data_IF_247329836901
#
_entry.id   IF_247329836901
#
_cell.length_a   1.000
_cell.length_b   1.000
_cell.length_c   1.000
_cell.angle_alpha   90.00
_cell.angle_beta   90.00
_cell.angle_gamma   90.00
#
_symmetry.space_group_name_H-M   'P 1'
#
loop_
_entity.id
_entity.type
_entity.pdbx_description
1 polymer ?
#
# COMPACT_ATOMS: atom_id res chain seq x y z
N UNK A 1 68.43 56.08 36.99
CA UNK A 1 67.53 56.90 36.81
C UNK A 1 66.23 55.65 35.93
N UNK A 2 65.58 54.73 36.84
CA UNK A 2 64.45 54.06 36.17
C UNK A 2 63.28 54.10 36.95
N UNK A 3 62.27 54.70 35.70
CA UNK A 3 61.09 55.57 35.94
C UNK A 3 60.37 53.90 36.13
N UNK A 4 59.39 53.72 37.37
CA UNK A 4 58.44 52.86 37.02
C UNK A 4 57.30 53.45 36.76
N UNK A 5 56.44 52.73 35.30
CA UNK A 5 55.05 53.17 35.46
C UNK A 5 54.33 51.66 36.04
N UNK A 6 53.32 52.63 36.64
CA UNK A 6 52.40 51.87 37.04
C UNK A 6 51.59 51.45 36.28
N UNK A 7 51.12 50.05 35.94
CA UNK A 7 49.54 49.82 35.27
C UNK A 7 48.66 49.65 36.11
N UNK A 8 47.64 50.58 36.06
CA UNK A 8 46.09 50.10 36.98
C UNK A 8 45.16 49.18 36.19
N UNK A 9 45.49 48.33 36.25
CA UNK A 9 43.77 46.90 35.85
C UNK A 9 42.95 47.33 36.18
N UNK A 10 41.81 47.95 35.37
CA UNK A 10 40.32 47.93 35.50
C UNK A 10 39.85 46.48 35.21
N UNK A 11 39.22 46.04 36.09
CA UNK A 11 38.00 45.07 35.95
C UNK A 11 37.09 45.35 35.71
N UNK A 12 36.68 45.33 34.63
CA UNK A 12 35.61 45.29 34.21
C UNK A 12 34.43 44.07 34.27
N UNK A 13 33.57 44.16 35.32
CA UNK A 13 32.76 42.96 35.78
C UNK A 13 31.50 43.30 34.95
N UNK A 14 31.58 41.87 33.88
CA UNK A 14 30.58 41.89 32.95
C UNK A 14 29.50 40.91 34.11
N UNK A 15 27.69 41.11 34.46
CA UNK A 15 27.37 40.58 35.20
C UNK A 15 26.23 39.99 33.65
N UNK A 16 26.21 38.84 33.37
CA UNK A 16 25.22 37.69 32.98
C UNK A 16 24.13 37.61 33.72
N UNK A 17 23.37 38.81 33.01
CA UNK A 17 21.75 38.69 33.58
C UNK A 17 21.24 37.48 32.34
N UNK A 18 21.28 36.16 33.11
CA UNK A 18 20.63 34.93 32.68
C UNK A 18 18.77 35.32 32.16
N UNK A 19 18.52 35.69 30.84
CA UNK A 19 17.32 35.47 30.53
C UNK A 19 17.23 34.21 30.54
N UNK A 20 15.94 33.62 32.29
CA UNK A 20 15.23 32.30 31.61
C UNK A 20 14.69 32.62 30.29
N UNK A 21 14.80 31.51 29.19
CA UNK A 21 14.01 31.14 28.58
C UNK A 21 12.58 29.88 28.75
N UNK A 22 11.82 30.83 29.01
CA UNK A 22 10.26 29.89 29.60
C UNK A 22 10.31 28.58 28.22
N UNK A 23 11.24 27.74 28.72
CA UNK A 23 10.65 26.41 27.42
C UNK A 23 9.07 25.98 27.73
N UNK A 24 8.38 26.35 26.98
CA UNK A 24 6.59 26.18 26.59
C UNK A 24 7.12 24.19 26.76
N UNK A 25 6.31 23.53 27.47
CA UNK A 25 6.14 22.23 27.57
C UNK A 25 5.86 21.86 26.16
N UNK A 26 6.66 20.53 25.54
CA UNK A 26 6.57 20.05 24.65
C UNK A 26 5.07 19.20 24.65
N UNK A 27 4.30 19.76 23.67
CA UNK A 27 2.65 18.78 23.41
C UNK A 27 3.84 17.47 23.19
N UNK A 28 3.29 16.47 24.28
CA UNK A 28 3.56 15.46 24.24
C UNK A 28 2.22 14.79 23.15
N UNK A 29 2.85 14.52 21.75
CA UNK A 29 1.89 13.70 20.85
C UNK A 29 1.66 12.30 21.22
N UNK A 30 0.43 12.43 21.95
CA UNK A 30 -0.03 11.23 22.41
C UNK A 30 -0.24 10.13 20.81
N UNK A 31 0.97 8.79 21.22
CA UNK A 31 0.85 7.80 19.90
C UNK A 31 -0.38 7.68 19.22
N UNK A 32 -1.14 7.90 17.83
CA UNK A 32 -2.08 7.62 17.32
C UNK A 32 -2.55 6.55 17.93
N UNK A 33 -3.94 6.41 18.26
CA UNK A 33 -4.39 5.63 19.21
C UNK A 33 -4.70 4.29 18.14
N UNK A 34 -4.14 2.98 18.11
CA UNK A 34 -4.21 2.23 17.70
C UNK A 34 -5.24 1.74 16.76
N UNK A 35 -5.42 2.52 15.28
CA UNK A 35 -6.43 2.25 14.56
C UNK A 35 -6.90 0.49 14.11
N UNK A 36 -7.70 0.44 14.10
CA UNK A 36 -8.71 -0.66 14.18
C UNK A 36 -8.35 -1.32 12.94
N UNK A 37 -7.53 -2.31 12.47
CA UNK A 37 -7.26 -2.72 11.04
C UNK A 37 -8.33 -4.17 10.46
N UNK A 38 -8.83 -4.77 11.44
CA UNK A 38 -9.39 -5.99 11.55
C UNK A 38 -10.84 -5.96 10.14
N UNK A 39 -11.28 -4.57 10.21
CA UNK A 39 -12.18 -4.57 8.83
C UNK A 39 -11.85 -4.46 7.73
N UNK A 40 -10.49 -4.20 7.63
CA UNK A 40 -9.77 -3.56 6.15
C UNK A 40 -8.98 -5.42 5.92
N UNK A 41 -8.57 -6.16 6.93
CA UNK A 41 -8.26 -7.60 6.64
C UNK A 41 -9.38 -8.02 6.90
N UNK A 42 -10.47 -8.08 7.33
CA UNK A 42 -11.95 -9.06 6.71
C UNK A 42 -12.58 -9.09 5.22
N UNK A 43 -11.88 -7.57 4.86
CA UNK A 43 -12.20 -7.07 3.54
C UNK A 43 -11.49 -8.12 2.45
N UNK A 44 -10.17 -8.02 2.64
CA UNK A 44 -9.19 -8.98 2.24
C UNK A 44 -9.21 -10.46 2.37
N UNK A 45 -9.12 -10.94 3.15
CA UNK A 45 -9.73 -12.25 3.24
C UNK A 45 -11.13 -12.65 2.38
N UNK A 46 -11.98 -11.55 2.35
CA UNK A 46 -12.77 -12.17 1.27
C UNK A 46 -12.46 -12.02 -0.20
N UNK A 47 -11.68 -11.23 -0.48
CA UNK A 47 -10.91 -11.13 -1.53
C UNK A 47 -10.47 -12.79 -1.94
N UNK A 48 -9.04 -12.89 -1.00
CA UNK A 48 -8.50 -14.30 -0.92
C UNK A 48 -9.45 -15.30 -1.35
N UNK A 49 -10.52 -15.30 -0.72
CA UNK A 49 -11.52 -16.73 -0.68
C UNK A 49 -12.59 -16.96 -2.31
N UNK A 50 -12.82 -15.66 -2.03
CA UNK A 50 -13.28 -15.53 -3.76
C UNK A 50 -12.72 -16.04 -4.89
N UNK A 51 -11.06 -15.58 -4.88
CA UNK A 51 -9.98 -15.83 -5.48
C UNK A 51 -10.04 -17.41 -5.67
N UNK A 52 -10.07 -18.83 -4.48
CA UNK A 52 -9.87 -19.69 -4.15
C UNK A 52 -11.46 -20.82 -4.35
N UNK A 53 -12.21 -19.81 -4.55
CA UNK A 53 -13.39 -20.63 -5.09
C UNK A 53 -13.86 -20.06 -6.17
N UNK A 54 -12.63 -19.59 -7.29
CA UNK A 54 -13.38 -18.84 -8.27
C UNK A 54 -14.56 -18.55 -8.82
N UNK A 55 -14.99 -17.78 -7.68
CA UNK A 55 -15.93 -16.54 -7.38
C UNK A 55 -15.48 -15.48 -7.77
N UNK A 56 -16.22 -14.91 -8.89
CA UNK A 56 -16.28 -13.84 -9.18
C UNK A 56 -16.98 -12.91 -9.01
N UNK A 57 -18.11 -13.15 -8.01
CA UNK A 57 -18.91 -12.17 -7.59
C UNK A 57 -18.42 -11.76 -6.15
N UNK A 58 -18.27 -12.73 -5.85
CA UNK A 58 -17.65 -12.90 -4.19
C UNK A 58 -16.17 -11.81 -4.30
N UNK A 59 -15.78 -11.75 -5.73
CA UNK A 59 -14.10 -11.42 -5.58
C UNK A 59 -14.80 -9.64 -6.07
N UNK A 60 -15.85 -9.32 -7.16
CA UNK A 60 -15.67 -8.24 -7.44
C UNK A 60 -16.66 -7.12 -6.36
N UNK A 61 -17.28 -7.80 -5.65
CA UNK A 61 -17.55 -7.42 -4.27
C UNK A 61 -17.19 -6.54 -3.35
N UNK A 62 -15.61 -7.27 -3.44
CA UNK A 62 -15.07 -6.71 -2.42
C UNK A 62 -14.16 -4.71 -3.36
N UNK A 63 -14.35 -4.95 -4.89
CA UNK A 63 -13.78 -3.96 -5.22
C UNK A 63 -14.84 -2.83 -5.17
N UNK A 64 -14.30 -1.59 -5.48
CA UNK A 64 -14.91 -0.39 -5.71
C UNK A 64 -15.96 -0.31 -6.95
N UNK A 65 -17.17 -0.53 -7.22
CA UNK A 65 -17.52 -0.25 -8.66
C UNK A 65 -17.77 1.23 -9.26
N UNK A 66 -16.43 1.43 -9.78
CA UNK A 66 -16.12 2.76 -10.09
C UNK A 66 -15.79 2.15 -11.90
N UNK A 67 -16.01 3.42 -12.61
CA UNK A 67 -15.36 3.22 -14.07
C UNK A 67 -14.12 3.82 -13.64
N UNK A 68 -13.57 4.58 -12.87
CA UNK A 68 -11.73 5.12 -13.15
C UNK A 68 -11.38 4.07 -11.97
N UNK A 69 -12.11 3.12 -11.76
CA UNK A 69 -10.74 2.23 -10.63
C UNK A 69 -9.47 1.50 -11.98
N UNK A 70 -8.44 1.54 -11.31
CA UNK A 70 -7.37 1.14 -12.05
C UNK A 70 -6.60 0.05 -11.55
N UNK A 71 -6.45 -1.03 -12.24
CA UNK A 71 -5.69 -2.18 -12.05
C UNK A 71 -4.39 -2.67 -12.64
N UNK A 72 -3.18 -2.56 -12.05
CA UNK A 72 -1.57 -3.32 -12.66
C UNK A 72 -1.49 -4.46 -12.73
N UNK A 73 -2.24 -5.17 -13.53
CA UNK A 73 -1.59 -6.70 -13.34
C UNK A 73 -0.51 -7.34 -13.40
N UNK A 74 -0.54 -8.36 -12.94
CA UNK A 74 1.31 -9.10 -12.99
C UNK A 74 1.87 -9.50 -14.39
N UNK A 75 0.92 -9.65 -15.10
CA UNK A 75 1.68 -9.90 -16.45
C UNK A 75 1.92 -8.58 -17.28
N UNK A 76 1.93 -7.16 -16.71
CA UNK A 76 2.23 -5.85 -17.35
C UNK A 76 1.03 -5.06 -17.97
N UNK A 77 -0.02 -5.35 -18.13
CA UNK A 77 -1.06 -4.68 -18.33
C UNK A 77 -1.83 -4.10 -17.36
N UNK A 78 -2.66 -3.13 -17.72
CA UNK A 78 -3.72 -2.22 -17.13
C UNK A 78 -4.85 -2.27 -17.39
N UNK A 79 -6.30 -2.77 -16.85
CA UNK A 79 -7.16 -2.68 -16.40
C UNK A 79 -7.94 -1.51 -15.67
N UNK A 80 -9.15 -0.72 -16.69
CA UNK A 80 -9.51 0.04 -16.25
C UNK A 80 -11.06 -0.29 -16.09
N UNK A 81 -11.65 0.38 -14.82
CA UNK A 81 -13.20 0.21 -14.73
C UNK A 81 -13.09 -1.26 -14.02
N UNK A 82 -14.67 -1.03 -13.60
CA UNK A 82 -14.93 -1.84 -12.50
C UNK A 82 -15.68 -3.44 -13.41
N UNK A 83 -16.48 -2.75 -14.46
CA UNK A 83 -17.11 -3.50 -15.08
C UNK A 83 -16.37 -4.33 -16.41
N UNK A 84 -15.31 -3.69 -16.93
CA UNK A 84 -14.49 -4.46 -17.37
C UNK A 84 -13.31 -5.58 -16.69
N UNK A 85 -13.06 -5.23 -15.26
CA UNK A 85 -12.66 -6.47 -14.86
C UNK A 85 -13.86 -7.64 -14.69
N UNK A 86 -14.67 -7.16 -13.82
CA UNK A 86 -15.76 -8.16 -13.90
C UNK A 86 -15.82 -9.28 -14.52
N UNK A 87 -15.87 -8.29 -15.84
CA UNK A 87 -15.85 -9.35 -17.64
C UNK A 87 -14.61 -10.24 -17.60
N UNK A 88 -12.93 -9.62 -17.28
CA UNK A 88 -11.76 -10.20 -17.49
C UNK A 88 -11.76 -11.62 -16.48
N UNK A 89 -12.00 -10.83 -15.16
CA UNK A 89 -12.76 -12.13 -14.33
C UNK A 89 -13.32 -13.58 -14.77
N UNK A 90 -14.63 -13.07 -15.03
CA UNK A 90 -15.63 -14.07 -15.66
C UNK A 90 -15.04 -14.97 -16.41
N UNK A 91 -14.50 -14.38 -17.44
CA UNK A 91 -13.84 -15.36 -18.63
C UNK A 91 -13.15 -15.80 -18.12
N UNK A 92 -11.45 -15.23 -16.83
CA UNK A 92 -10.86 -16.18 -16.69
C UNK A 92 -11.40 -17.09 -15.96
N UNK A 93 -12.28 -16.94 -14.63
CA UNK A 93 -12.79 -18.29 -14.23
C UNK A 93 -13.29 -19.24 -14.78
N UNK A 94 -13.70 -19.09 -15.71
CA UNK A 94 -14.63 -20.05 -16.32
C UNK A 94 -14.00 -21.21 -17.13
N UNK A 95 -12.57 -21.15 -17.30
CA UNK A 95 -11.29 -22.04 -17.21
C UNK A 95 -10.78 -22.48 -16.43
N UNK A 96 -10.75 -21.73 -15.04
CA UNK A 96 -9.85 -21.88 -13.80
C UNK A 96 -10.62 -23.31 -13.10
N UNK A 97 -9.44 -23.71 -12.66
CA UNK A 97 -9.79 -24.92 -11.63
C UNK A 97 -9.09 -25.21 -10.47
N UNK A 98 -9.25 -25.60 -9.45
CA UNK A 98 -8.24 -26.44 -8.75
C UNK A 98 -7.47 -25.27 -7.87
N UNK A 99 -8.13 -24.00 -7.72
CA UNK A 99 -6.67 -22.59 -7.55
C UNK A 99 -6.78 -22.43 -6.03
N UNK A 100 -5.73 -22.80 -5.68
CA UNK A 100 -4.32 -22.15 -4.69
C UNK A 100 -3.86 -20.68 -4.69
N UNK A 101 -4.11 -20.05 -2.76
CA UNK A 101 -3.56 -18.76 -3.17
C UNK A 101 -3.02 -18.65 -1.29
N UNK A 102 -1.30 -18.44 -1.75
CA UNK A 102 -0.89 -18.26 -0.40
C UNK A 102 -0.51 -16.85 -0.32
N UNK A 103 -0.21 -16.54 0.47
CA UNK A 103 -0.35 -15.46 0.83
C UNK A 103 1.01 -14.91 2.16
N UNK A 104 1.85 -14.79 2.21
CA UNK A 104 2.74 -14.16 3.05
C UNK A 104 3.18 -12.67 3.48
N UNK A 105 3.38 -12.24 4.47
CA UNK A 105 4.07 -10.97 4.55
C UNK A 105 2.57 -9.95 4.78
N UNK A 106 1.84 -10.20 4.67
CA UNK A 106 0.48 -9.25 4.94
C UNK A 106 0.82 -8.63 5.89
N UNK A 107 1.13 -7.14 5.74
CA UNK A 107 0.88 -5.78 6.13
C UNK A 107 -0.12 -4.93 5.60
N UNK A 108 -0.91 -4.09 7.11
CA UNK A 108 -1.93 -3.41 6.73
C UNK A 108 -1.45 -1.73 7.14
N UNK A 109 -1.60 -0.83 6.60
CA UNK A 109 -1.00 0.52 7.53
C UNK A 109 -2.26 1.37 7.34
N UNK A 110 -2.86 2.02 8.03
CA UNK A 110 -4.47 2.59 8.01
C UNK A 110 -3.73 4.45 7.80
N UNK A 111 -4.47 4.62 6.57
CA UNK A 111 -4.49 5.75 6.17
C UNK A 111 -5.56 6.88 7.05
N UNK A 112 -5.35 7.32 8.14
CA UNK A 112 -6.73 7.88 8.90
C UNK A 112 -7.63 6.80 9.02
N UNK A 113 -8.60 7.52 9.40
CA UNK A 113 -9.97 6.67 9.74
C UNK A 113 -10.47 6.12 8.30
N UNK A 114 -10.41 6.10 7.12
CA UNK A 114 -11.46 6.00 5.88
C UNK A 114 -10.49 4.98 4.71
N UNK A 115 -8.91 5.50 4.57
CA UNK A 115 -8.43 4.59 3.91
C UNK A 115 -6.77 3.84 4.44
N UNK A 116 -6.50 3.15 3.67
CA UNK A 116 -5.54 2.05 4.09
C UNK A 116 -5.40 1.04 2.91
N UNK A 117 -3.71 0.98 3.38
CA UNK A 117 -2.81 -0.16 2.20
C UNK A 117 -2.69 -1.45 2.81
N UNK A 118 -2.87 -2.74 1.56
CA UNK A 118 -2.30 -3.46 2.23
C UNK A 118 -0.86 -4.15 0.89
N UNK A 119 -0.40 -4.56 1.86
CA UNK A 119 0.91 -5.18 0.93
C UNK A 119 1.72 -6.10 1.39
N UNK A 120 1.57 -7.61 0.10
CA UNK A 120 1.96 -8.93 0.10
C UNK A 120 2.61 -9.49 -0.63
N UNK A 121 2.89 -10.40 -0.49
CA UNK A 121 3.74 -11.71 -1.51
C UNK A 121 2.59 -12.38 -1.57
N UNK A 122 2.28 -12.81 -2.70
CA UNK A 122 1.23 -13.72 -3.22
C UNK A 122 2.20 -14.97 -4.19
N UNK A 123 1.44 -16.39 -3.78
CA UNK A 123 2.15 -17.27 -4.69
C UNK A 123 0.63 -17.91 -5.42
N UNK A 124 0.30 -18.48 -6.61
CA UNK A 124 -1.06 -18.95 -6.84
C UNK A 124 -0.42 -20.41 -8.19
N UNK A 125 -1.61 -21.63 -7.51
CA UNK A 125 -1.25 -22.28 -8.64
C UNK A 125 -2.38 -22.48 -8.99
N UNK A 126 -3.09 -22.95 -10.34
CA UNK A 126 -4.53 -22.80 -10.76
C UNK A 126 -4.47 -24.20 -11.87
N UNK A 127 -5.25 -24.70 -12.25
CA UNK A 127 -5.47 -25.58 -13.20
C UNK A 127 -6.58 -24.37 -14.77
N UNK A 128 -5.68 -24.18 -15.32
CA UNK A 128 -6.42 -23.38 -16.67
C UNK A 128 -6.15 -24.29 -18.02
N UNK A 129 -7.41 -24.46 -18.00
CA UNK A 129 -7.75 -25.24 -19.54
C UNK A 129 -6.78 -26.50 -19.27
N UNK A 130 -7.02 -27.27 -18.16
CA UNK A 130 -6.67 -28.65 -18.21
C UNK A 130 -5.33 -28.21 -17.50
N UNK A 131 -4.45 -27.33 -17.73
CA UNK A 131 -3.16 -27.47 -17.58
C UNK A 131 -2.70 -26.67 -15.98
N UNK A 132 -1.51 -27.54 -15.54
CA UNK A 132 -1.18 -26.48 -14.30
C UNK A 132 -0.29 -25.11 -14.22
N UNK A 133 -0.82 -24.08 -14.04
CA UNK A 133 -0.20 -22.84 -13.98
C UNK A 133 0.24 -22.37 -12.82
N UNK A 134 1.29 -22.36 -12.52
CA UNK A 134 1.97 -21.62 -11.37
C UNK A 134 2.27 -20.29 -11.40
N UNK A 135 2.30 -18.80 -10.74
CA UNK A 135 2.57 -17.95 -10.82
C UNK A 135 2.42 -17.23 -8.47
N UNK A 136 4.00 -15.77 -9.15
CA UNK A 136 3.90 -15.63 -8.17
C UNK A 136 4.24 -14.15 -8.29
N UNK A 137 4.21 -13.34 -7.19
CA UNK A 137 4.80 -12.32 -6.71
C UNK A 137 4.34 -10.96 -5.92
N UNK A 138 4.46 -9.83 -5.84
CA UNK A 138 4.31 -8.89 -5.06
C UNK A 138 2.79 -8.30 -4.68
N UNK A 139 2.27 -7.56 -4.03
CA UNK A 139 0.60 -7.28 -4.62
C UNK A 139 0.71 -6.03 -3.80
N UNK A 140 -0.12 -4.65 -3.63
CA UNK A 140 -0.64 -3.67 -3.48
C UNK A 140 -1.81 -3.21 -3.22
N UNK A 141 -2.59 -3.44 -2.62
CA UNK A 141 -3.95 -2.79 -2.77
C UNK A 141 -4.17 -1.33 -1.84
N UNK A 142 -4.57 -0.37 -2.49
CA UNK A 142 -5.43 0.58 -1.58
C UNK A 142 -7.32 0.52 -1.02
N UNK A 143 -7.58 0.55 -0.34
CA UNK A 143 -8.72 0.86 0.10
C UNK A 143 -9.36 1.56 0.96
N UNK A 144 -10.52 2.47 0.39
CA UNK A 144 -11.00 3.12 1.40
C UNK A 144 -12.69 2.52 1.69
N UNK A 145 -12.76 3.45 2.67
CA UNK A 145 -14.55 3.04 3.84
C UNK A 145 -15.73 3.68 2.48
N UNK A 146 -16.52 3.37 2.31
CA UNK A 146 -17.46 3.93 1.29
C UNK A 146 -18.90 3.14 1.69
N UNK A 147 -19.49 4.23 2.83
CA UNK A 147 -20.37 4.09 3.46
C UNK A 147 -20.24 3.05 4.77
N UNK A 148 -20.20 1.60 4.72
CA UNK A 148 -19.82 0.73 5.96
C UNK A 148 -18.87 -0.19 5.38
N UNK A 149 -19.00 -0.21 4.24
CA UNK A 149 -17.62 -1.41 3.67
C UNK A 149 -16.36 -0.69 3.30
N UNK A 150 -15.33 -1.96 3.59
CA UNK A 150 -13.96 -1.50 2.77
C UNK A 150 -13.75 -2.02 1.58
N UNK A 151 -13.32 -1.06 0.44
CA UNK A 151 -13.35 -1.53 -0.68
C UNK A 151 -12.23 -1.53 -1.27
N UNK A 152 -11.69 -1.87 -2.10
CA UNK A 152 -10.64 -1.43 -3.10
C UNK A 152 -10.74 -0.77 -4.03
N UNK A 153 -10.49 -0.04 -4.09
CA UNK A 153 -9.99 1.21 -5.41
C UNK A 153 -8.49 1.26 -5.92
N UNK A 154 -7.84 0.34 -6.15
CA UNK A 154 -6.70 0.37 -6.60
C UNK A 154 -5.84 -0.72 -5.95
N UNK A 155 -5.44 -1.73 -7.47
CA UNK A 155 -4.60 -3.23 -7.03
C UNK A 155 -3.22 -2.53 -8.22
N UNK A 156 -2.42 -2.65 -7.47
CA UNK A 156 -0.96 -3.18 -8.10
C UNK A 156 -0.33 -4.55 -8.07
N UNK A 157 -0.03 -5.41 -9.05
CA UNK A 157 0.72 -6.54 -8.70
C UNK A 157 2.13 -6.78 -9.84
N UNK A 158 2.93 -7.53 -9.16
CA UNK A 158 4.48 -7.26 -10.37
C UNK A 158 4.53 -8.86 -10.25
N UNK A 159 4.99 -9.62 -10.73
CA UNK A 159 5.82 -11.15 -10.43
C UNK A 159 7.11 -10.94 -9.97
N UNK A 160 7.52 -12.22 -9.34
CA UNK A 160 8.58 -12.08 -8.52
C UNK A 160 9.98 -12.19 -9.81
N UNK A 161 9.56 -13.02 -10.90
CA UNK A 161 10.74 -13.19 -12.03
C UNK A 161 10.48 -12.18 -13.61
N UNK A 162 10.34 -11.10 -13.21
CA UNK A 162 9.92 -10.08 -14.39
C UNK A 162 10.46 -10.79 -15.67
N UNK A 163 9.62 -11.10 -16.91
CA UNK A 163 10.58 -11.74 -18.33
C UNK A 163 10.99 -9.94 -19.05
N UNK A 164 12.49 -9.94 -18.55
CA UNK A 164 13.41 -8.82 -18.89
C UNK A 164 13.05 -8.78 -20.73
N UNK A 165 12.66 -9.68 -21.35
CA UNK A 165 12.20 -9.63 -23.00
C UNK A 165 10.63 -9.29 -23.03
N UNK A 166 10.59 -9.36 -22.39
CA UNK A 166 9.10 -9.36 -22.27
C UNK A 166 8.35 -7.87 -23.42
N UNK A 167 8.01 -7.63 -24.84
CA UNK A 167 7.57 -7.08 -24.87
C UNK A 167 6.44 -6.02 -24.88
N UNK A 168 6.71 -4.87 -24.53
CA UNK A 168 5.48 -3.78 -23.95
C UNK A 168 4.80 -3.50 -25.25
N UNK A 169 2.91 -3.92 -25.51
CA UNK A 169 2.62 -3.49 -26.63
C UNK A 169 2.54 -2.18 -26.84
N UNK A 170 2.29 -1.73 -28.34
CA UNK A 170 2.21 -0.38 -28.26
C UNK A 170 1.26 0.68 -27.77
N UNK A 171 -0.05 -0.48 -27.49
CA UNK A 171 -0.88 0.26 -26.87
C UNK A 171 -0.72 0.55 -25.21
N UNK A 172 0.12 -0.22 -24.61
CA UNK A 172 0.52 0.28 -23.46
C UNK A 172 2.01 1.36 -23.23
N UNK A 173 2.56 1.82 -24.42
CA UNK A 173 2.98 2.61 -24.11
C UNK A 173 2.94 3.94 -24.42
N UNK A 174 1.65 3.88 -25.19
CA UNK A 174 0.88 5.55 -25.51
C UNK A 174 -0.06 5.95 -24.71
N UNK A 175 -0.27 5.48 -23.10
CA UNK A 175 -0.69 5.95 -22.45
C UNK A 175 -0.13 6.39 -20.78
N UNK A 176 1.27 6.27 -20.61
CA UNK A 176 2.33 6.83 -19.89
C UNK A 176 2.55 8.55 -19.72
#
# INVERSE_FOLDING_TARGET
MRKIAILSFVILAFTFTAFGQKTKPAKTTSAPAATNDQPVRDAFDRLVEGIKQVDAEKVMSVYQNSDRILFFNNNGTATIGWETMKKNREASYANAANVSLDITGLRVEMLGKDAAYITCKWKQQQEYDGKLETASGRMTLVFKLIGKDWKVIHLHTSPDNPDANRPVLTSERERQ
#
